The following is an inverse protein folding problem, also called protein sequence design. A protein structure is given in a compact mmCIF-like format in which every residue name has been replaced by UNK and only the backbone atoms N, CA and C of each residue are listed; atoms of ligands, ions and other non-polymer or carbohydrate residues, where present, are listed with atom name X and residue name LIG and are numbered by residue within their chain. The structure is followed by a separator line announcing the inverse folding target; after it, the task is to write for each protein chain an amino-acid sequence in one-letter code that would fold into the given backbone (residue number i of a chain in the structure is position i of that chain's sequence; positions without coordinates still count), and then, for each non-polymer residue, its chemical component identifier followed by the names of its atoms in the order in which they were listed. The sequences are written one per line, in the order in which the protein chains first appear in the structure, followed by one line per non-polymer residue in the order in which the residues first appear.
data_IF_247686862889
#
_entry.id   IF_247686862889
#
_cell.length_a   1.000
_cell.length_b   1.000
_cell.length_c   1.000
_cell.angle_alpha   90.00
_cell.angle_beta   90.00
_cell.angle_gamma   90.00
#
_symmetry.space_group_name_H-M   'P 1'
#
loop_
_entity.id
_entity.type
_entity.pdbx_description
1 polymer ?
#
# COMPACT_ATOMS: atom_id res chain seq x y z
N UNK A 1 -41.11 25.13 -1.27
CA UNK A 1 -39.91 25.02 -0.12
C UNK A 1 -38.62 24.89 -0.33
N UNK A 2 -37.49 25.72 -0.09
CA UNK A 2 -36.07 25.28 -0.60
C UNK A 2 -35.21 24.94 0.30
N UNK A 3 -33.98 24.45 -0.21
CA UNK A 3 -32.83 23.69 0.78
C UNK A 3 -33.22 22.76 1.42
N UNK A 4 -32.03 21.28 2.11
CA UNK A 4 -30.97 21.81 1.78
C UNK A 4 -30.09 20.27 1.10
N UNK A 5 -29.54 20.72 0.17
CA UNK A 5 -28.29 19.74 -0.44
C UNK A 5 -27.65 19.62 0.93
N UNK A 6 -27.31 18.15 1.35
CA UNK A 6 -26.25 17.00 2.10
C UNK A 6 -25.70 16.20 1.77
N UNK A 7 -24.69 16.56 0.20
CA UNK A 7 -23.68 15.82 -0.75
C UNK A 7 -22.40 15.47 1.21
N UNK A 8 -22.60 14.27 1.48
CA UNK A 8 -21.73 14.00 2.27
C UNK A 8 -20.97 12.92 0.55
N UNK A 9 -20.22 13.63 0.16
CA UNK A 9 -19.24 13.13 -0.67
C UNK A 9 -18.48 11.72 -0.77
N UNK A 10 -17.94 10.98 -1.08
CA UNK A 10 -17.58 9.83 -0.68
C UNK A 10 -15.78 10.04 -0.19
N UNK A 11 -15.29 9.57 1.43
CA UNK A 11 -14.71 10.15 1.35
C UNK A 11 -13.43 9.70 0.37
N UNK A 12 -12.48 10.60 -0.18
CA UNK A 12 -11.52 10.25 -0.96
C UNK A 12 -9.86 9.35 -0.27
N UNK A 13 -10.11 7.84 0.06
CA UNK A 13 -9.04 7.18 0.71
C UNK A 13 -8.77 6.58 -0.60
N UNK A 14 -8.60 6.97 -1.83
CA UNK A 14 -8.24 5.93 -2.62
C UNK A 14 -7.14 5.76 -3.37
N UNK A 15 -5.84 6.19 -2.55
CA UNK A 15 -4.57 6.04 -3.07
C UNK A 15 -3.63 4.71 -1.56
N UNK A 16 -4.35 4.65 -0.61
CA UNK A 16 -3.74 3.77 0.15
C UNK A 16 -4.44 2.33 0.32
N UNK A 17 -5.72 2.70 0.39
CA UNK A 17 -6.50 1.53 0.35
C UNK A 17 -6.41 0.47 -0.83
N UNK A 18 -6.34 0.97 -1.99
CA UNK A 18 -5.77 0.71 -3.55
C UNK A 18 -4.96 -0.77 -3.25
N UNK A 19 -3.79 0.00 -2.43
CA UNK A 19 -2.58 -1.63 -2.22
C UNK A 19 -3.46 -2.51 -1.10
N UNK A 20 -4.11 -2.23 -0.10
CA UNK A 20 -5.06 -3.51 0.44
C UNK A 20 -5.83 -4.58 -0.37
N UNK A 21 -6.18 -4.15 -1.25
CA UNK A 21 -7.03 -5.18 -2.40
C UNK A 21 -6.52 -5.42 -3.76
N UNK A 22 -5.02 -6.07 -3.72
CA UNK A 22 -4.00 -7.19 -4.32
C UNK A 22 -3.53 -7.72 -3.10
N UNK A 23 -4.49 -9.01 -3.32
CA UNK A 23 -4.00 -10.07 -1.98
C UNK A 23 -2.65 -10.23 -2.07
N UNK A 24 -1.78 -9.98 -1.01
CA UNK A 24 -0.63 -9.67 -0.06
C UNK A 24 0.76 -10.48 -1.36
N UNK A 25 0.85 -9.47 -2.45
CA UNK A 25 2.55 -9.60 -3.61
C UNK A 25 3.82 -9.34 -2.64
N UNK A 26 4.03 -10.51 -2.56
CA UNK A 26 5.72 -10.49 -2.08
C UNK A 26 6.60 -10.90 -2.98
N UNK A 27 7.57 -10.14 -2.83
CA UNK A 27 9.42 -10.36 -3.31
C UNK A 27 9.98 -11.51 -2.81
N UNK A 28 10.33 -12.55 -3.31
CA UNK A 28 11.13 -13.53 -3.28
C UNK A 28 12.59 -13.97 -3.56
N UNK A 29 13.66 -13.48 -2.97
CA UNK A 29 14.89 -14.02 -3.64
C UNK A 29 15.44 -15.19 -2.84
N UNK A 30 15.49 -16.64 -3.60
CA UNK A 30 16.60 -17.47 -3.06
C UNK A 30 17.97 -17.23 -3.43
N UNK A 31 19.09 -17.39 -2.47
CA UNK A 31 20.20 -17.52 -2.79
C UNK A 31 20.42 -18.60 -4.31
N UNK A 32 21.80 -18.54 -4.59
CA UNK A 32 21.74 -19.86 -6.01
C UNK A 32 21.50 -21.48 -5.07
N UNK A 33 22.25 -21.53 -4.07
CA UNK A 33 22.35 -22.54 -2.93
C UNK A 33 21.33 -22.96 -2.55
N UNK A 34 20.29 -22.29 -2.49
CA UNK A 34 19.12 -22.12 -1.73
C UNK A 34 18.99 -22.21 -0.61
N UNK A 35 20.35 -22.08 0.45
CA UNK A 35 20.09 -22.30 1.60
C UNK A 35 19.48 -20.79 2.44
N UNK A 36 19.09 -19.82 1.96
CA UNK A 36 18.38 -18.69 2.33
C UNK A 36 17.76 -17.87 1.27
N UNK A 37 16.84 -17.59 1.82
CA UNK A 37 15.57 -17.00 0.60
C UNK A 37 14.97 -15.82 1.71
N UNK A 38 14.90 -14.47 1.01
CA UNK A 38 15.11 -13.37 1.68
C UNK A 38 12.82 -13.05 1.37
N UNK A 39 12.73 -12.63 1.89
CA UNK A 39 10.94 -12.53 1.17
C UNK A 39 10.83 -10.97 1.86
N UNK A 40 10.31 -10.19 0.93
CA UNK A 40 9.74 -8.52 0.79
C UNK A 40 8.34 -8.13 0.64
N UNK A 41 7.40 -7.51 1.44
CA UNK A 41 6.47 -6.92 1.17
C UNK A 41 6.46 -6.17 -0.06
N UNK A 42 7.28 -5.33 0.06
CA UNK A 42 7.37 -4.03 -0.97
C UNK A 42 9.08 -3.84 -1.50
N UNK A 43 9.58 -3.27 -2.65
CA UNK A 43 10.78 -2.64 -3.30
C UNK A 43 11.24 -1.42 -3.11
N UNK A 44 9.89 -0.95 -2.98
CA UNK A 44 10.22 0.32 -3.23
C UNK A 44 10.04 1.14 -1.25
N UNK A 45 10.81 2.03 -1.13
CA UNK A 45 10.84 2.55 0.60
C UNK A 45 10.42 4.22 -0.11
N UNK A 46 9.51 4.26 0.46
CA UNK A 46 9.69 5.81 0.12
C UNK A 46 10.03 6.94 1.55
N UNK A 47 11.00 7.24 1.31
CA UNK A 47 11.58 8.30 2.33
C UNK A 47 10.36 9.68 2.86
N UNK A 48 10.36 9.34 3.81
CA UNK A 48 9.39 10.84 4.92
C UNK A 48 10.52 11.55 5.45
N UNK A 49 10.16 12.66 5.49
CA UNK A 49 11.49 13.26 6.62
C UNK A 49 11.49 12.93 7.56
N UNK A 50 10.62 11.97 8.66
CA UNK A 50 10.67 12.15 9.45
C UNK A 50 11.49 10.44 9.83
N UNK A 51 10.88 9.60 8.98
CA UNK A 51 10.89 8.08 8.70
C UNK A 51 10.99 7.78 7.85
N UNK A 52 11.90 6.41 7.31
CA UNK A 52 11.74 5.40 6.22
C UNK A 52 10.72 4.73 6.60
N UNK A 53 10.09 4.43 5.60
CA UNK A 53 9.20 3.48 5.66
C UNK A 53 10.01 1.98 4.61
#
# INVERSE_FOLDING_TARGET
MAGLSGQNGPMDSSAEDQQRKQGTRVYKKSCPNGKITTYLGKRDFIDHLSHID
#
